data_IF_442846104012
#
_entry.id   IF_442846104012
#
_cell.length_a   1.000
_cell.length_b   1.000
_cell.length_c   1.000
_cell.angle_alpha   90.00
_cell.angle_beta   90.00
_cell.angle_gamma   90.00
#
_symmetry.space_group_name_H-M   'P 1'
#
loop_
_entity.id
_entity.type
_entity.pdbx_description
1 polymer ?
#
# COMPACT_ATOMS: atom_id res chain seq x y z
N UNK A 1 -18.84 10.96 -2.75
CA UNK A 1 -17.79 10.46 -2.46
C UNK A 1 -16.95 11.35 -1.29
N UNK A 2 -15.98 11.07 -0.72
CA UNK A 2 -15.33 11.69 0.48
C UNK A 2 -13.83 11.76 0.39
N UNK A 3 -13.09 12.66 0.88
CA UNK A 3 -11.57 12.15 1.09
C UNK A 3 -10.86 11.67 -0.32
N UNK A 4 -9.86 10.98 -0.37
CA UNK A 4 -9.22 10.27 -1.20
C UNK A 4 -10.23 9.60 -2.35
N UNK A 5 -10.95 8.89 -1.52
CA UNK A 5 -12.36 8.40 -2.59
C UNK A 5 -13.02 9.54 -3.87
N UNK A 6 -12.96 10.67 -3.43
CA UNK A 6 -13.52 11.67 -4.70
C UNK A 6 -12.23 11.58 -5.92
N UNK A 7 -10.94 11.78 -5.33
CA UNK A 7 -9.74 11.80 -6.18
C UNK A 7 -9.94 10.84 -7.31
N UNK A 8 -9.85 9.45 -6.47
CA UNK A 8 -10.02 7.88 -7.11
C UNK A 8 -11.29 8.22 -8.35
N UNK A 9 -12.91 8.65 -7.98
CA UNK A 9 -13.72 8.64 -8.74
C UNK A 9 -13.53 9.82 -9.84
N UNK A 10 -12.84 11.23 -9.46
CA UNK A 10 -12.32 11.56 -11.07
C UNK A 10 -11.32 11.01 -11.68
N UNK A 11 -10.46 10.25 -11.75
CA UNK A 11 -9.95 9.42 -12.41
C UNK A 11 -10.61 8.05 -13.35
N UNK A 12 -11.74 7.59 -12.30
CA UNK A 12 -12.42 6.63 -13.08
C UNK A 12 -13.40 7.21 -14.47
N UNK A 13 -14.10 8.52 -14.01
CA UNK A 13 -14.53 9.28 -14.63
C UNK A 13 -13.89 9.79 -16.17
N UNK A 14 -12.76 10.60 -15.78
CA UNK A 14 -12.13 11.61 -16.50
C UNK A 14 -10.91 11.37 -16.98
N UNK A 15 -10.27 10.33 -16.54
CA UNK A 15 -8.67 9.51 -16.32
C UNK A 15 -7.80 10.85 -15.59
N UNK A 16 -6.99 10.54 -15.78
CA UNK A 16 -5.42 11.78 -15.90
C UNK A 16 -5.60 12.70 -16.22
N UNK A 17 -5.22 13.90 -15.77
CA UNK A 17 -4.81 15.23 -16.35
C UNK A 17 -3.78 15.13 -17.63
N UNK A 18 -3.90 16.06 -18.78
CA UNK A 18 -3.08 16.11 -19.90
C UNK A 18 -1.89 16.64 -19.50
N UNK A 19 -2.01 17.87 -18.85
CA UNK A 19 -1.26 19.24 -18.31
C UNK A 19 -1.16 19.11 -16.78
N UNK A 20 -0.53 19.57 -15.91
CA UNK A 20 -0.61 19.94 -14.66
C UNK A 20 -0.09 21.64 -14.19
N UNK A 21 -0.78 22.44 -14.04
CA UNK A 21 0.26 23.78 -14.04
C UNK A 21 1.11 24.10 -12.70
N UNK A 22 1.95 24.46 -12.94
CA UNK A 22 2.88 24.64 -12.19
C UNK A 22 2.92 24.65 -10.63
N UNK A 23 1.74 26.23 -10.32
CA UNK A 23 1.61 26.64 -8.96
C UNK A 23 0.54 25.71 -8.25
N UNK A 24 0.45 24.18 -9.29
CA UNK A 24 -0.42 22.99 -8.50
C UNK A 24 -0.84 23.02 -6.61
N UNK A 25 -2.40 22.89 -6.33
CA UNK A 25 -2.78 23.09 -5.46
C UNK A 25 -3.83 22.01 -4.74
N UNK A 26 -3.91 21.47 -3.61
CA UNK A 26 -4.75 20.02 -3.52
C UNK A 26 -6.12 20.70 -3.96
N UNK A 27 -6.55 21.99 -4.18
CA UNK A 27 -7.78 22.00 -4.68
C UNK A 27 -8.28 22.10 -6.25
N UNK A 28 -7.13 22.28 -6.55
CA UNK A 28 -7.31 21.86 -8.50
C UNK A 28 -7.32 20.52 -9.20
N UNK A 29 -7.99 20.03 -9.74
CA UNK A 29 -8.49 18.67 -10.07
C UNK A 29 -7.40 17.83 -10.72
N UNK A 30 -6.25 18.70 -10.83
CA UNK A 30 -5.02 18.04 -11.50
C UNK A 30 -4.41 17.69 -10.49
N UNK A 31 -4.51 17.72 -9.54
CA UNK A 31 -3.97 17.12 -7.99
C UNK A 31 -4.12 15.45 -7.71
N UNK A 32 -5.27 15.46 -9.19
CA UNK A 32 -5.51 13.63 -8.94
C UNK A 32 -4.60 12.86 -9.89
N UNK A 33 -3.39 13.61 -10.04
CA UNK A 33 -2.17 13.05 -10.63
C UNK A 33 -1.01 12.20 -9.59
N UNK A 34 -1.56 12.98 -8.05
CA UNK A 34 -0.80 12.11 -7.48
C UNK A 34 -1.30 10.50 -6.64
N UNK A 35 -2.79 10.50 -7.04
CA UNK A 35 -3.14 8.54 -7.16
C UNK A 35 -2.58 7.88 -7.99
N UNK A 36 -2.32 6.62 -7.80
CA UNK A 36 -1.83 5.43 -8.71
C UNK A 36 -2.83 5.14 -9.41
N UNK A 37 -2.65 4.82 -10.70
CA UNK A 37 -3.60 3.92 -11.33
C UNK A 37 -4.37 2.43 -11.18
N UNK A 38 -3.43 1.69 -10.63
CA UNK A 38 -3.99 0.57 -10.11
C UNK A 38 -5.26 0.17 -9.76
N UNK A 39 -5.99 0.66 -8.69
CA UNK A 39 -7.57 0.94 -8.27
C UNK A 39 -8.66 2.06 -9.10
N UNK A 40 -8.30 2.61 -9.43
CA UNK A 40 -8.97 3.85 -10.47
C UNK A 40 -9.53 2.79 -11.77
N UNK A 41 -8.55 2.36 -12.17
CA UNK A 41 -8.37 1.86 -13.96
C UNK A 41 -9.54 0.27 -13.61
N UNK A 42 -8.99 -0.65 -12.44
CA UNK A 42 -9.66 -1.50 -12.26
C UNK A 42 -11.54 -1.21 -11.79
N UNK A 43 -11.84 -0.32 -11.33
CA UNK A 43 -13.17 0.55 -10.92
C UNK A 43 -13.63 0.54 -12.28
N UNK A 44 -12.85 1.38 -12.89
CA UNK A 44 -13.32 2.17 -14.46
C UNK A 44 -13.46 0.70 -15.38
N UNK A 45 -13.38 -0.34 -15.17
CA UNK A 45 -13.86 -1.59 -15.65
C UNK A 45 -14.52 -2.60 -15.70
N UNK A 46 -14.71 -2.12 -14.05
CA UNK A 46 -16.36 -2.71 -13.29
C UNK A 46 -17.60 -1.60 -13.71
N UNK A 47 -17.04 -0.71 -14.37
CA UNK A 47 -17.84 0.46 -14.09
C UNK A 47 -18.80 0.26 -15.60
N UNK A 48 -18.33 -0.20 -16.37
CA UNK A 48 -18.53 -0.79 -17.53
C UNK A 48 -19.99 -1.59 -17.50
N UNK A 49 -19.87 -2.84 -16.64
CA UNK A 49 -20.32 -3.88 -15.95
C UNK A 49 -21.72 -3.74 -15.38
N UNK A 50 -21.01 -3.13 -14.42
CA UNK A 50 -22.45 -2.89 -12.81
C UNK A 50 -22.90 -1.36 -13.45
N UNK A 51 -24.13 -1.67 -12.97
CA UNK A 51 -25.11 -0.23 -13.31
C UNK A 51 -24.87 0.42 -11.80
N UNK A 52 -25.05 1.95 -11.89
CA UNK A 52 -24.90 3.05 -11.05
C UNK A 52 -23.66 3.90 -10.90
N UNK A 53 -23.14 3.97 -11.92
CA UNK A 53 -22.16 4.32 -12.40
C UNK A 53 -20.50 4.23 -11.34
N UNK A 54 -19.75 5.31 -11.56
CA UNK A 54 -18.19 5.11 -10.84
C UNK A 54 -18.28 4.85 -9.55
N UNK A 55 -19.11 5.26 -8.76
CA UNK A 55 -19.70 5.36 -6.96
C UNK A 55 -19.92 4.27 -6.82
N UNK A 56 -20.73 3.19 -7.92
CA UNK A 56 -21.20 2.03 -7.33
C UNK A 56 -20.20 1.24 -7.40
N UNK A 57 -19.83 1.35 -8.60
CA UNK A 57 -18.52 0.33 -9.10
C UNK A 57 -17.47 0.84 -8.18
N UNK A 58 -17.00 1.48 -7.75
CA UNK A 58 -16.12 1.33 -6.84
C UNK A 58 -16.54 0.89 -5.26
N UNK A 59 -17.46 1.15 -4.94
CA UNK A 59 -18.22 0.52 -3.69
C UNK A 59 -17.82 -1.04 -3.70
N UNK A 60 -18.70 -1.39 -4.83
CA UNK A 60 -18.19 -2.78 -5.15
C UNK A 60 -17.12 -3.20 -4.87
N UNK A 61 -16.68 -2.85 -5.63
CA UNK A 61 -14.94 -3.17 -5.97
C UNK A 61 -14.23 -3.83 -4.86
N UNK A 62 -14.86 -2.37 -3.99
CA UNK A 62 -14.08 -2.31 -2.55
C UNK A 62 -14.68 -3.25 -1.83
N UNK A 63 -15.99 -3.63 -1.55
CA UNK A 63 -16.24 -5.04 -0.57
C UNK A 63 -15.52 -5.96 -0.97
N UNK A 64 -16.09 -6.50 -2.70
CA UNK A 64 -14.94 -7.57 -2.63
C UNK A 64 -13.66 -7.97 -2.49
N UNK A 65 -12.54 -6.53 -2.42
CA UNK A 65 -11.26 -6.66 -2.62
C UNK A 65 -11.30 -6.93 -0.65
N UNK A 66 -12.27 -5.61 -0.03
CA UNK A 66 -11.97 -5.85 1.41
C UNK A 66 -12.13 -7.89 2.56
N UNK A 67 -13.42 -8.38 1.49
CA UNK A 67 -12.87 -9.76 1.93
C UNK A 67 -11.67 -10.46 1.16
N UNK A 68 -11.33 -10.06 0.37
CA UNK A 68 -9.81 -10.37 -0.25
C UNK A 68 -9.17 -10.37 0.79
N UNK A 69 -8.98 -8.81 1.34
CA UNK A 69 -7.95 -9.02 1.89
C UNK A 69 -7.69 -9.22 3.21
N UNK A 70 -9.04 -9.18 3.68
CA UNK A 70 -9.24 -10.13 5.37
C UNK A 70 -8.83 -11.34 5.27
N UNK A 71 -9.20 -12.46 3.86
CA UNK A 71 -8.69 -13.54 3.75
C UNK A 71 -7.12 -13.61 3.51
N UNK A 72 -6.33 -12.93 2.62
CA UNK A 72 -5.38 -12.95 2.48
C UNK A 72 -4.38 -12.41 3.62
N UNK A 73 -4.40 -11.40 4.43
CA UNK A 73 -4.15 -11.79 6.03
C UNK A 73 -4.43 -12.70 6.37
N UNK A 74 -5.27 -13.13 6.67
CA UNK A 74 -5.57 -14.68 7.81
C UNK A 74 -5.09 -15.62 6.92
N UNK A 75 -4.91 -15.86 5.60
CA UNK A 75 -4.05 -17.11 4.98
C UNK A 75 -2.35 -16.65 5.37
N UNK A 76 -1.92 -15.49 5.32
CA UNK A 76 -0.56 -15.23 5.66
C UNK A 76 -0.20 -15.31 7.12
N UNK A 77 -1.72 -14.85 8.07
CA UNK A 77 -1.15 -15.72 9.50
C UNK A 77 -1.28 -16.95 9.71
N UNK A 78 -2.21 -17.95 9.11
CA UNK A 78 -2.17 -18.69 8.41
C UNK A 78 -0.77 -19.78 8.57
N UNK A 79 0.05 -19.22 7.94
CA UNK A 79 1.09 -19.68 7.15
C UNK A 79 2.64 -19.34 8.21
N UNK A 80 2.03 -18.35 8.60
CA UNK A 80 3.21 -18.11 10.15
C UNK A 80 3.21 -18.47 11.40
N UNK A 81 2.15 -19.07 11.64
CA UNK A 81 1.71 -18.66 13.40
C UNK A 81 0.39 -20.00 13.58
N UNK A 82 -0.25 -20.40 12.29
CA UNK A 82 -1.35 -21.49 12.47
C UNK A 82 -2.71 -20.94 12.40
N UNK A 83 -3.65 -21.67 12.53
CA UNK A 83 -5.41 -21.57 12.15
C UNK A 83 -5.80 -20.62 13.03
N UNK A 84 -5.44 -20.76 14.01
CA UNK A 84 -5.89 -19.82 15.80
C UNK A 84 -5.71 -18.61 15.38
N UNK A 85 -4.39 -18.34 15.19
CA UNK A 85 -4.19 -17.29 14.80
C UNK A 85 -4.51 -16.40 13.85
N UNK A 86 -4.97 -17.25 12.58
CA UNK A 86 -5.36 -17.19 11.28
C UNK A 86 -6.62 -15.94 11.75
N UNK A 87 -7.65 -17.03 12.27
CA UNK A 87 -9.00 -16.34 12.56
C UNK A 87 -8.96 -15.28 13.12
N UNK A 88 -7.67 -15.18 14.59
CA UNK A 88 -8.02 -13.51 15.20
C UNK A 88 -7.62 -12.86 14.52
N UNK A 89 -6.62 -13.13 13.32
CA UNK A 89 -6.33 -11.87 12.14
C UNK A 89 -7.07 -11.49 11.45
N UNK A 90 -7.84 -12.52 10.78
CA UNK A 90 -9.26 -11.66 10.24
C UNK A 90 -10.41 -10.84 10.73
N UNK A 91 -10.38 -11.63 11.86
CA UNK A 91 -11.31 -10.70 12.89
C UNK A 91 -10.45 -9.31 13.03
N UNK A 92 -9.19 -9.44 13.84
CA UNK A 92 -8.54 -7.86 13.92
C UNK A 92 -8.85 -7.34 12.85
N UNK A 93 -8.27 -7.66 11.26
CA UNK A 93 -8.35 -6.73 10.53
C UNK A 93 -9.91 -6.42 9.45
N UNK A 94 -11.01 -6.90 10.14
CA UNK A 94 -11.82 -6.65 9.64
C UNK A 94 -12.84 -5.49 10.83
N UNK A 95 -12.21 -5.74 11.68
CA UNK A 95 -12.72 -4.67 13.12
C UNK A 95 -12.04 -3.77 13.66
N UNK A 96 -10.89 -3.62 13.29
CA UNK A 96 -10.12 -2.48 13.45
C UNK A 96 -10.45 -1.11 12.94
N UNK A 97 -10.65 0.07 13.95
CA UNK A 97 -11.16 1.07 13.72
C UNK A 97 -10.88 2.11 12.32
N UNK A 98 -9.15 1.65 11.51
CA UNK A 98 -8.96 2.21 10.62
C UNK A 98 -9.68 1.43 9.45
N UNK A 99 -10.10 0.01 9.32
CA UNK A 99 -10.80 -1.38 8.25
C UNK A 99 -11.60 -0.69 7.74
N UNK A 100 -12.40 1.04 8.02
CA UNK A 100 -13.39 1.54 7.27
C UNK A 100 -12.98 1.52 5.92
N UNK A 101 -11.47 1.66 5.64
CA UNK A 101 -11.04 2.27 4.33
C UNK A 101 -11.11 0.80 3.47
N UNK A 102 -11.21 0.14 4.09
CA UNK A 102 -11.41 -1.29 3.10
C UNK A 102 -13.22 -1.28 2.69
N UNK A 103 -13.77 -0.40 2.86
CA UNK A 103 -14.88 -0.67 2.31
C UNK A 103 -15.25 0.67 1.31
N UNK A 104 -14.53 1.86 1.50
CA UNK A 104 -14.91 2.86 1.00
C UNK A 104 -13.89 3.13 -0.19
N UNK A 105 -14.36 3.61 -1.46
CA UNK A 105 -13.69 3.71 -2.59
C UNK A 105 -12.07 3.73 -2.73
N UNK A 106 -11.39 3.03 -2.13
CA UNK A 106 -9.84 3.37 -1.82
C UNK A 106 -9.13 2.62 -2.15
N UNK A 107 -8.33 2.64 -2.31
CA UNK A 107 -6.88 1.48 -2.93
C UNK A 107 -6.26 0.67 -1.74
N UNK A 108 -6.40 0.62 -0.98
CA UNK A 108 -6.20 0.21 0.78
C UNK A 108 -6.43 -1.16 0.47
N UNK A 109 -7.40 -1.82 0.43
CA UNK A 109 -8.18 -3.40 0.07
C UNK A 109 -7.69 -4.09 -0.97
N UNK A 110 -6.79 -3.56 -2.31
CA UNK A 110 -6.27 -3.69 -3.32
C UNK A 110 -5.06 -4.06 -2.79
N UNK A 111 -4.17 -2.98 -2.12
CA UNK A 111 -2.80 -2.90 -2.12
C UNK A 111 -2.58 -4.37 -0.76
N UNK A 112 -3.58 -4.38 0.16
CA UNK A 112 -3.13 -5.17 1.14
C UNK A 112 -3.41 -6.48 0.85
N UNK A 113 -4.40 -6.83 -0.07
CA UNK A 113 -4.64 -7.95 -0.95
C UNK A 113 -3.52 -8.51 -1.72
N UNK A 114 -2.73 -7.75 -2.53
CA UNK A 114 -1.76 -7.96 -3.18
C UNK A 114 -0.23 -8.27 -2.45
N UNK A 115 0.11 -7.24 -0.99
CA UNK A 115 0.84 -7.51 -0.56
C UNK A 115 0.70 -8.37 0.31
N UNK A 116 -0.39 -8.81 1.85
CA UNK A 116 -0.09 -10.37 1.55
C UNK A 116 -0.16 -11.23 1.14
N UNK A 117 -0.86 -11.30 -0.40
CA UNK A 117 -0.52 -12.14 -0.98
C UNK A 117 1.35 -12.50 -1.71
N UNK A 118 1.73 -11.65 -2.10
CA UNK A 118 2.93 -11.73 -2.45
C UNK A 118 4.21 -12.07 -1.29
N UNK A 119 3.59 -11.87 0.16
CA UNK A 119 4.30 -12.41 1.07
C UNK A 119 4.57 -13.65 1.33
N UNK A 120 2.84 -13.92 1.25
CA UNK A 120 2.90 -15.73 0.98
C UNK A 120 3.48 -16.42 -0.30
N UNK A 121 3.33 -15.66 -1.51
CA UNK A 121 3.80 -16.16 -2.62
C UNK A 121 5.57 -16.39 -2.65
N UNK A 122 5.93 -15.31 -1.57
CA UNK A 122 7.66 -15.08 -1.66
C UNK A 122 7.83 -16.25 -0.22
N UNK A 123 7.18 -16.44 0.85
CA UNK A 123 7.73 -17.30 1.80
C UNK A 123 7.46 -18.81 1.23
N UNK A 124 6.70 -19.12 -0.24
CA UNK A 124 6.17 -20.26 -0.66
C UNK A 124 7.04 -20.78 -1.81
N UNK A 125 7.97 -19.41 -2.29
CA UNK A 125 9.34 -19.69 -3.52
C UNK A 125 8.00 -19.74 -4.40
N UNK A 126 7.24 -19.37 -4.65
CA UNK A 126 6.41 -19.40 -6.02
C UNK A 126 6.89 -18.10 -6.51
N UNK A 127 7.92 -17.99 -7.24
CA UNK A 127 8.44 -16.51 -7.46
C UNK A 127 7.66 -15.62 -8.55
N UNK A 128 7.29 -16.16 -9.28
CA UNK A 128 6.25 -15.92 -10.81
C UNK A 128 5.52 -15.06 -10.24
N UNK A 129 4.36 -15.84 -9.27
CA UNK A 129 3.11 -15.24 -8.44
C UNK A 129 4.04 -14.28 -7.25
N UNK A 130 4.75 -14.23 -6.76
CA UNK A 130 5.60 -13.05 -5.87
C UNK A 130 5.77 -11.92 -6.41
N UNK A 131 6.37 -11.90 -7.79
CA UNK A 131 6.59 -10.96 -8.72
C UNK A 131 5.52 -10.21 -9.50
N UNK A 132 4.17 -10.82 -9.78
CA UNK A 132 3.74 -10.72 -10.64
C UNK A 132 2.13 -9.61 -9.20
N UNK A 133 2.09 -10.33 -8.49
CA UNK A 133 0.86 -9.64 -7.11
C UNK A 133 2.24 -8.52 -6.04
N UNK A 134 3.28 -8.35 -6.40
CA UNK A 134 4.07 -7.50 -6.01
C UNK A 134 4.24 -6.16 -7.21
N UNK A 135 4.29 -6.64 -8.25
CA UNK A 135 4.26 -5.30 -9.54
C UNK A 135 2.94 -5.13 -9.26
N UNK A 136 1.82 -5.66 -9.32
CA UNK A 136 0.46 -5.12 -9.45
C UNK A 136 0.45 -3.93 -7.59
N UNK A 137 0.39 -4.59 -7.13
CA UNK A 137 0.88 -3.79 -5.72
C UNK A 137 1.21 -2.24 -5.37
N UNK A 138 2.48 -2.78 -6.36
CA UNK A 138 3.30 -1.25 -6.85
C UNK A 138 2.24 -0.42 -7.47
N UNK A 139 2.32 -1.15 -8.48
CA UNK A 139 1.51 0.01 -9.40
C UNK A 139 0.30 0.49 -9.14
N UNK A 140 -0.54 -0.09 -7.80
CA UNK A 140 -1.65 0.28 -6.78
C UNK A 140 -1.32 1.59 -5.70
N UNK A 141 -0.15 0.98 -4.76
CA UNK A 141 0.02 2.75 -3.82
C UNK A 141 1.56 2.57 -3.76
N UNK A 142 2.39 4.10 -3.78
CA UNK A 142 4.02 4.08 -3.34
C UNK A 142 4.12 2.79 -2.39
N UNK A 143 3.75 2.75 -1.48
CA UNK A 143 4.16 1.89 0.06
C UNK A 143 4.54 0.68 -0.20
N UNK A 144 3.53 0.20 -1.27
CA UNK A 144 4.33 -1.03 -1.52
C UNK A 144 5.63 -1.84 -2.19
N UNK A 145 6.25 -0.39 -2.54
CA UNK A 145 7.81 -0.14 -3.16
C UNK A 145 9.02 -1.58 -1.75
N UNK A 146 7.42 -1.43 -0.45
CA UNK A 146 8.42 -1.64 0.87
C UNK A 146 8.40 -3.69 0.48
N UNK A 147 7.79 -3.55 -0.46
CA UNK A 147 7.85 -5.26 -0.64
C UNK A 147 9.26 -5.92 -1.66
N UNK A 148 9.92 -4.72 -1.75
CA UNK A 148 11.51 -5.02 -2.97
C UNK A 148 12.47 -5.54 -1.56
N UNK A 149 12.28 -4.91 -0.14
CA UNK A 149 13.09 -5.40 0.97
C UNK A 149 12.45 -7.03 1.76
N UNK A 150 11.17 -6.90 1.36
CA UNK A 150 10.89 -8.75 2.21
C UNK A 150 11.48 -9.52 0.71
N UNK A 151 11.62 -9.31 -0.57
CA UNK A 151 12.10 -9.95 -1.67
C UNK A 151 13.63 -9.71 -1.22
N UNK A 152 14.18 -8.80 -1.21
CA UNK A 152 15.75 -8.83 -0.65
C UNK A 152 16.18 -9.52 0.43
N UNK A 153 15.38 -9.70 1.31
CA UNK A 153 15.88 -10.75 2.48
C UNK A 153 15.41 -12.37 1.98
N UNK A 154 14.45 -12.75 1.04
CA UNK A 154 14.35 -13.78 0.53
C UNK A 154 15.68 -13.94 -0.78
N UNK A 155 16.00 -13.29 -0.85
CA UNK A 155 17.56 -13.54 -1.95
C UNK A 155 18.45 -13.65 -0.87
N UNK A 156 18.51 -13.25 0.45
CA UNK A 156 19.57 -13.16 1.11
C UNK A 156 19.63 -14.69 1.80
N UNK A 157 18.39 -15.44 2.29
CA UNK A 157 17.81 -16.11 3.04
C UNK A 157 18.16 -17.05 2.04
N UNK A 158 17.99 -17.59 0.66
CA UNK A 158 18.27 -18.48 -0.43
C UNK A 158 19.87 -18.31 -1.13
N UNK A 159 20.73 -17.76 -0.93
CA UNK A 159 22.19 -17.18 -1.31
C UNK A 159 23.09 -18.31 -1.58
N UNK A 160 22.59 -19.49 -0.92
CA UNK A 160 23.55 -20.43 -0.74
C UNK A 160 23.00 -21.86 -2.46
N UNK A 161 21.81 -21.62 -2.82
CA UNK A 161 21.37 -22.49 -4.07
C UNK A 161 21.36 -20.86 -5.15
N UNK A 162 21.93 -21.39 -6.05
CA UNK A 162 22.49 -20.57 -7.57
C UNK A 162 20.99 -20.74 -7.79
N UNK A 163 20.17 -21.08 -8.46
CA UNK A 163 19.05 -21.41 -9.04
C UNK A 163 18.12 -20.77 -8.27
N UNK A 164 17.81 -21.01 -6.99
CA UNK A 164 16.67 -20.11 -6.12
C UNK A 164 17.27 -18.45 -5.96
N UNK A 165 18.23 -18.12 -5.86
CA UNK A 165 18.60 -17.18 -5.65
C UNK A 165 18.37 -16.40 -7.04
N UNK A 166 18.63 -17.15 -8.36
CA UNK A 166 18.56 -16.14 -9.60
C UNK A 166 16.72 -15.84 -9.91
N UNK A 167 15.68 -16.78 -9.03
CA UNK A 167 14.85 -16.78 -9.21
C UNK A 167 14.39 -15.24 -8.16
N UNK A 168 14.72 -15.52 -7.09
CA UNK A 168 14.42 -14.35 -6.05
C UNK A 168 14.56 -13.09 -6.75
N UNK A 169 15.94 -12.92 -7.33
CA UNK A 169 16.66 -11.70 -7.75
C UNK A 169 16.18 -11.28 -8.80
N UNK A 170 15.54 -12.09 -9.61
CA UNK A 170 14.56 -11.39 -10.97
C UNK A 170 12.92 -11.40 -10.22
N UNK A 171 12.65 -11.75 -9.45
CA UNK A 171 11.18 -11.19 -8.61
C UNK A 171 11.54 -10.28 -7.87
N UNK A 172 12.28 -9.65 -7.67
CA UNK A 172 12.86 -8.73 -6.48
C UNK A 172 13.33 -7.78 -7.84
N UNK A 173 13.81 -7.26 -8.77
CA UNK A 173 13.34 -6.89 -10.14
C UNK A 173 12.11 -6.49 -10.24
N UNK A 174 11.42 -7.59 -11.19
CA UNK A 174 10.07 -7.21 -10.96
C UNK A 174 9.23 -6.00 -10.46
N UNK A 175 9.38 -6.27 -9.27
CA UNK A 175 8.11 -5.96 -8.04
C UNK A 175 8.35 -4.22 -7.93
N UNK A 176 9.32 -3.62 -8.07
CA UNK A 176 9.58 -1.74 -8.58
C UNK A 176 9.00 -1.56 -10.26
N UNK A 177 8.90 -2.59 -10.97
CA UNK A 177 8.79 -2.11 -11.89
C UNK A 177 6.81 -1.71 -12.30
N UNK A 178 6.02 -1.77 -11.33
CA UNK A 178 4.91 -1.07 -11.35
C UNK A 178 4.74 0.12 -10.86
N UNK A 179 5.79 0.38 -10.26
CA UNK A 179 6.13 1.96 -9.61
C UNK A 179 6.49 2.22 -10.68
N UNK A 180 7.60 2.03 -11.33
CA UNK A 180 8.25 2.80 -12.46
C UNK A 180 7.35 2.86 -13.68
N UNK A 181 6.57 2.19 -13.42
CA UNK A 181 5.82 1.98 -15.07
C UNK A 181 4.69 3.17 -14.59
N UNK A 182 3.97 3.49 -13.07
CA UNK A 182 3.08 3.93 -12.85
C UNK A 182 3.81 5.59 -12.72
N UNK A 183 5.02 5.70 -12.64
CA UNK A 183 5.75 7.08 -12.71
C UNK A 183 5.76 7.34 -13.99
N UNK A 184 6.07 6.48 -14.95
CA UNK A 184 6.16 6.69 -16.82
C UNK A 184 4.79 7.29 -17.10
N UNK A 185 3.71 6.43 -16.90
CA UNK A 185 2.57 6.53 -17.78
C UNK A 185 1.75 8.14 -17.04
N UNK A 186 1.92 8.76 -15.64
CA UNK A 186 1.60 9.95 -15.42
C UNK A 186 2.09 10.81 -16.14
N UNK A 187 3.60 10.75 -16.03
CA UNK A 187 5.25 11.42 -16.41
C UNK A 187 4.24 11.93 -18.20
N UNK A 188 4.23 10.95 -18.78
CA UNK A 188 3.81 10.83 -20.06
C UNK A 188 2.42 11.39 -20.67
N UNK A 189 1.57 10.66 -19.85
CA UNK A 189 -0.01 11.63 -19.68
C UNK A 189 -0.07 12.87 -19.60
N UNK A 190 0.92 13.45 -18.40
CA UNK A 190 0.79 15.02 -18.19
C UNK A 190 1.69 16.10 -19.15
N UNK A 191 2.64 15.12 -19.79
CA UNK A 191 3.69 15.71 -20.53
C UNK A 191 4.87 16.36 -19.92
N UNK A 192 5.34 15.59 -18.51
CA UNK A 192 6.22 16.07 -17.46
C UNK A 192 6.88 14.74 -17.10
N UNK A 193 7.82 14.64 -16.85
CA UNK A 193 8.71 13.38 -16.25
C UNK A 193 8.79 14.24 -14.70
N UNK A 194 8.03 12.91 -13.84
CA UNK A 194 8.52 13.26 -12.93
C UNK A 194 7.39 14.38 -11.92
N UNK A 195 6.37 14.19 -12.53
CA UNK A 195 4.95 15.59 -11.99
C UNK A 195 4.57 14.72 -10.85
N UNK A 196 4.67 13.68 -10.96
CA UNK A 196 4.18 12.89 -9.30
C UNK A 196 4.64 13.63 -8.32
N UNK A 197 6.17 13.12 -8.35
CA UNK A 197 6.87 13.87 -7.07
C UNK A 197 6.05 15.50 -7.46
N UNK A 198 6.50 16.42 -7.82
CA UNK A 198 6.11 17.74 -7.75
C UNK A 198 4.78 17.72 -7.52
N UNK A 199 3.75 16.93 -7.62
CA UNK A 199 1.74 17.66 -6.95
C UNK A 199 2.12 16.68 -5.86
N UNK A 200 2.88 15.69 -5.66
CA UNK A 200 3.21 15.05 -4.01
C UNK A 200 3.66 16.09 -3.14
N UNK A 201 4.93 17.17 -3.53
CA UNK A 201 5.51 17.71 -2.89
C UNK A 201 4.08 19.80 -2.70
N UNK A 202 4.19 20.06 -4.16
CA UNK A 202 3.31 20.58 -3.85
C UNK A 202 1.91 21.02 -3.40
N UNK A 203 1.09 19.84 -3.97
CA UNK A 203 -0.69 20.04 -3.50
C UNK A 203 -1.12 18.89 -1.65
N UNK A 204 0.12 18.28 -2.04
CA UNK A 204 -0.40 17.43 -0.75
C UNK A 204 1.04 17.64 0.25
N UNK A 205 2.06 18.34 -0.10
CA UNK A 205 3.06 18.73 1.57
C UNK A 205 3.62 17.88 1.88
N UNK A 206 3.75 16.80 1.09
CA UNK A 206 4.43 15.25 0.83
C UNK A 206 5.75 15.53 0.72
N UNK A 207 6.59 14.87 1.09
CA UNK A 207 7.99 14.99 1.26
C UNK A 207 9.04 13.79 1.46
N UNK A 208 9.88 13.74 0.54
CA UNK A 208 10.68 12.50 1.63
C UNK A 208 11.33 13.09 3.17
N UNK A 209 10.88 12.69 4.11
CA UNK A 209 10.81 13.52 5.66
C UNK A 209 12.11 12.14 6.22
N UNK A 210 12.70 11.18 5.58
CA UNK A 210 13.50 10.13 6.12
C UNK A 210 12.93 9.81 7.91
N UNK A 211 12.05 10.01 8.33
CA UNK A 211 11.04 9.91 9.32
C UNK A 211 11.31 11.09 10.51
N UNK A 212 11.75 11.68 9.92
CA UNK A 212 11.92 13.06 10.90
C UNK A 212 10.75 13.81 11.44
N UNK A 213 9.58 14.12 10.83
CA UNK A 213 8.30 14.10 10.60
C UNK A 213 7.66 13.45 12.11
N UNK A 214 8.10 11.67 12.03
CA UNK A 214 7.37 10.85 12.92
C UNK A 214 7.96 11.14 13.75
N UNK A 215 9.76 11.23 13.98
CA UNK A 215 10.30 11.40 15.42
C UNK A 215 10.08 12.80 16.16
N UNK A 216 9.82 13.87 15.50
CA UNK A 216 9.33 15.08 15.76
C UNK A 216 7.73 15.07 15.99
N UNK A 217 6.70 14.28 15.47
CA UNK A 217 5.81 14.02 16.31
C UNK A 217 5.08 13.00 17.30
N UNK A 218 6.03 12.25 17.43
CA UNK A 218 6.62 11.52 19.11
C UNK A 218 7.18 12.55 20.18
N UNK A 219 8.28 13.03 19.84
CA UNK A 219 8.57 14.47 20.70
C UNK A 219 7.42 15.65 21.41
N UNK A 220 6.59 15.69 20.20
CA UNK A 220 5.41 16.29 20.16
C UNK A 220 4.43 16.27 21.18
N UNK A 221 4.32 14.62 21.38
CA UNK A 221 3.23 13.37 22.07
C UNK A 221 3.53 13.72 23.46
N UNK A 222 5.28 13.22 23.35
CA UNK A 222 5.81 13.06 24.77
C UNK A 222 5.48 14.24 25.89
N UNK A 223 5.62 15.53 25.00
CA UNK A 223 6.03 16.94 26.07
C UNK A 223 4.37 17.46 26.02
N UNK A 224 3.07 16.97 25.12
CA UNK A 224 1.52 17.21 25.39
C UNK A 224 1.18 16.37 24.84
N UNK A 225 0.79 15.19 25.67
CA UNK A 225 -0.24 14.43 25.42
C UNK A 225 -1.47 14.07 24.90
N UNK A 226 -2.24 15.10 25.54
CA UNK A 226 -3.59 15.84 24.98
C UNK A 226 -3.46 16.72 24.12
N UNK A 227 -2.86 17.45 23.76
CA UNK A 227 -2.90 18.62 22.84
C UNK A 227 -3.71 18.75 21.48
N UNK A 228 -4.09 17.09 21.25
CA UNK A 228 -4.82 17.12 20.21
C UNK A 228 -5.18 15.58 19.67
N UNK A 229 -6.42 15.46 19.82
CA UNK A 229 -7.11 13.64 19.39
C UNK A 229 -5.86 12.81 17.94
N UNK A 230 -5.55 13.74 17.61
CA UNK A 230 -4.84 13.65 16.11
C UNK A 230 -3.16 12.84 16.56
N UNK A 231 -2.54 13.68 17.86
CA UNK A 231 -1.20 12.99 18.39
C UNK A 231 -1.83 11.96 19.04
N UNK A 232 -2.39 11.73 20.27
CA UNK A 232 -3.02 10.52 20.87
C UNK A 232 -3.23 9.18 19.87
N UNK A 233 -3.89 9.46 18.96
CA UNK A 233 -4.58 8.58 17.81
C UNK A 233 -2.98 8.15 17.30
N UNK A 234 -2.44 8.64 16.97
CA UNK A 234 -0.77 8.85 16.44
C UNK A 234 0.77 8.06 17.27
N UNK A 235 0.34 8.19 18.53
CA UNK A 235 1.22 7.79 19.17
C UNK A 235 0.58 6.53 20.11
N UNK A 236 -0.48 6.13 19.83
CA UNK A 236 -1.27 4.99 20.30
C UNK A 236 -1.02 3.81 18.60
N UNK A 237 -0.67 4.43 17.79
CA UNK A 237 -0.18 3.42 16.37
C UNK A 237 1.07 3.65 16.42
N UNK A 238 2.07 4.59 17.07
CA UNK A 238 3.21 4.30 17.05
C UNK A 238 3.63 3.04 18.08
N UNK A 239 2.73 3.05 19.01
CA UNK A 239 3.11 2.19 20.18
C UNK A 239 2.59 0.29 19.25
N UNK A 240 1.63 0.84 18.82
CA UNK A 240 0.71 -1.10 18.76
C UNK A 240 1.75 -1.43 17.22
N UNK A 241 2.35 -0.62 16.39
CA UNK A 241 3.37 -1.42 15.29
C UNK A 241 4.71 -1.62 16.10
N UNK A 242 5.29 -0.79 17.09
CA UNK A 242 6.07 -1.17 17.58
C UNK A 242 6.38 -2.25 18.30
N UNK A 243 5.02 -2.40 19.24
CA UNK A 243 4.81 -3.79 20.03
C UNK A 243 4.52 -4.94 19.16
N UNK A 244 3.83 -4.77 17.53
CA UNK A 244 3.85 -5.65 16.82
C UNK A 244 5.05 -6.14 16.03
N UNK A 245 6.17 -4.84 16.24
CA UNK A 245 7.29 -5.54 15.45
C UNK A 245 8.01 -6.46 16.67
N UNK A 246 8.00 -5.94 18.11
CA UNK A 246 8.47 -6.71 18.96
C UNK A 246 8.44 -7.65 19.34
N UNK A 247 6.99 -7.96 19.09
CA UNK A 247 6.18 -9.39 18.96
C UNK A 247 6.78 -10.49 17.85
N UNK A 248 6.86 -9.51 16.69
CA UNK A 248 7.32 -10.72 15.37
C UNK A 248 8.68 -11.12 15.74
N UNK A 249 9.60 -9.99 16.26
CA UNK A 249 10.51 -10.52 16.75
C UNK A 249 11.09 -11.71 17.51
N UNK A 250 9.70 -11.56 18.79
CA UNK A 250 10.25 -12.42 20.10
C UNK A 250 10.18 -13.85 19.57
N UNK A 251 8.60 -14.19 18.67
CA UNK A 251 8.14 -15.26 18.37
C UNK A 251 8.65 -15.56 16.83
N UNK A 252 9.71 -14.98 16.37
CA UNK A 252 10.64 -15.39 15.37
C UNK A 252 10.39 -15.39 13.79
N UNK A 253 9.32 -14.83 13.67
CA UNK A 253 8.08 -14.64 12.43
C UNK A 253 9.02 -14.23 11.27
N UNK A 254 8.68 -15.26 10.39
CA UNK A 254 9.67 -15.08 9.41
C UNK A 254 9.93 -13.82 8.80
N UNK A 255 11.55 -13.76 8.65
CA UNK A 255 12.21 -12.57 8.64
C UNK A 255 11.69 -12.09 7.24
N UNK A 256 11.29 -12.30 6.10
CA UNK A 256 10.57 -11.27 4.60
C UNK A 256 9.45 -10.73 5.20
N UNK A 257 8.96 -10.91 6.24
CA UNK A 257 7.59 -10.61 6.77
C UNK A 257 7.92 -9.39 7.90
N UNK A 258 8.99 -9.43 8.80
CA UNK A 258 9.93 -8.88 9.56
C UNK A 258 10.06 -7.40 8.65
N UNK A 259 10.74 -7.77 7.75
CA UNK A 259 11.40 -6.88 6.53
C UNK A 259 10.42 -5.76 5.66
N UNK A 260 9.49 -5.97 5.83
CA UNK A 260 7.86 -5.92 5.03
C UNK A 260 7.20 -4.69 5.93
N UNK A 261 7.66 -4.88 7.09
CA UNK A 261 6.55 -4.15 8.46
C UNK A 261 7.24 -2.65 8.85
N UNK A 262 8.32 -3.26 9.08
CA UNK A 262 9.66 -2.36 9.14
C UNK A 262 9.81 -0.52 8.72
N UNK A 263 9.42 -1.20 7.08
CA UNK A 263 9.36 -0.08 6.56
C UNK A 263 8.03 0.90 6.63
N UNK A 264 7.08 0.26 6.97
CA UNK A 264 5.81 1.00 7.16
C UNK A 264 5.82 1.79 8.18
N UNK A 265 6.45 1.54 8.69
CA UNK A 265 6.48 2.78 9.92
C UNK A 265 7.42 3.75 9.87
N UNK A 266 8.02 4.51 8.93
CA UNK A 266 8.63 5.52 8.75
C UNK A 266 8.45 5.87 7.31
N UNK A 267 7.36 6.29 6.65
CA UNK A 267 6.86 6.98 5.48
C UNK A 267 5.41 7.73 5.92
#
# INVERSE_FOLDING_TARGET
>A
MSWDAAWYQRIVDDGYPRSVPADVTFYMEEARAAFFPGFPYLARVLDVVIPGGSSVAMLVLNVVLGWVAVWACGHLARQLWGVEVATAAMVIVAIFPGSFVLSMGYSEALMLSLAAGCLVMLIRERWVWAGVLGLVATATRPNAVALVLAALVMVWMVRHDAARRWRALATTVVIPIGFMATQWFIGWRAGEAGVWFRVQREAWDEGLSLGVSTARFIAEFIVDPLASPTRALTAASVIVVAGGMWAMWRTRTHPVVIAYTDRKSVV
#
